data_IF_883099288407
#
_entry.id   IF_883099288407
#
_cell.length_a   1.000
_cell.length_b   1.000
_cell.length_c   1.000
_cell.angle_alpha   90.00
_cell.angle_beta   90.00
_cell.angle_gamma   90.00
#
_symmetry.space_group_name_H-M   'P 1'
#
loop_
_entity.id
_entity.type
_entity.pdbx_description
1 polymer ?
#
# COMPACT_ATOMS: atom_id res chain seq x y z
N UNK A 1 24.36 8.86 -15.72
CA UNK A 1 22.85 8.19 -16.89
C UNK A 1 21.70 8.20 -16.33
N UNK A 2 21.05 9.17 -16.46
CA UNK A 2 19.51 9.37 -15.17
C UNK A 2 18.64 7.94 -15.02
N UNK A 3 18.78 7.05 -16.30
CA UNK A 3 18.35 5.68 -16.55
C UNK A 3 18.76 4.88 -15.18
N UNK A 4 20.07 4.81 -15.39
CA UNK A 4 20.67 4.45 -14.10
C UNK A 4 20.80 4.63 -13.02
N UNK A 5 20.73 5.90 -12.35
CA UNK A 5 20.43 6.35 -11.37
C UNK A 5 18.99 6.66 -10.82
N UNK A 6 17.97 6.30 -11.47
CA UNK A 6 16.59 5.60 -10.99
C UNK A 6 16.32 4.04 -10.97
N UNK A 7 17.26 3.34 -11.39
CA UNK A 7 17.13 1.99 -11.24
C UNK A 7 17.76 1.79 -9.78
N UNK A 8 19.59 2.38 -9.70
CA UNK A 8 19.84 2.09 -8.80
C UNK A 8 19.24 2.33 -7.43
N UNK A 9 18.31 3.52 -7.14
CA UNK A 9 17.12 4.35 -6.51
C UNK A 9 15.87 3.12 -6.02
N UNK A 10 15.73 2.82 -6.80
CA UNK A 10 14.62 1.82 -7.15
C UNK A 10 14.93 0.33 -6.61
N UNK A 11 16.34 -0.28 -6.99
CA UNK A 11 16.87 -1.41 -6.55
C UNK A 11 17.17 -0.94 -4.89
N UNK A 12 17.68 -0.18 -4.45
CA UNK A 12 18.26 0.22 -2.60
C UNK A 12 16.56 0.33 -1.61
N UNK A 13 15.87 0.89 -2.74
CA UNK A 13 14.13 0.95 -1.63
C UNK A 13 14.24 -0.72 -1.51
N UNK A 14 14.22 -1.27 -2.50
CA UNK A 14 13.85 -3.05 -2.34
C UNK A 14 14.76 -3.40 -1.21
N UNK A 15 16.26 -3.09 -1.06
CA UNK A 15 16.69 -3.85 -0.05
C UNK A 15 16.66 -2.91 1.22
N UNK A 16 16.19 -2.07 1.35
CA UNK A 16 15.72 -0.98 2.29
C UNK A 16 14.50 -2.13 2.98
N UNK A 17 13.38 -2.03 2.21
CA UNK A 17 12.75 -2.45 2.59
C UNK A 17 12.37 -4.39 2.67
N UNK A 18 13.29 -5.22 2.34
CA UNK A 18 13.81 -6.47 2.96
C UNK A 18 14.86 -6.15 4.30
N UNK A 19 15.33 -5.39 4.23
CA UNK A 19 16.37 -5.38 6.10
C UNK A 19 15.07 -4.75 6.88
N UNK A 20 13.51 -3.90 6.55
CA UNK A 20 13.38 -3.50 7.64
C UNK A 20 11.72 -4.37 8.12
N UNK A 21 11.34 -5.55 7.03
CA UNK A 21 10.41 -6.26 6.81
C UNK A 21 10.62 -7.00 8.24
N UNK A 22 10.74 -7.51 9.15
CA UNK A 22 11.15 -8.16 10.23
C UNK A 22 10.37 -7.27 11.55
N UNK A 23 10.94 -6.04 11.67
CA UNK A 23 10.39 -4.84 12.48
C UNK A 23 9.07 -4.84 12.68
N UNK A 24 8.65 -5.21 13.91
CA UNK A 24 7.59 -4.64 14.39
C UNK A 24 6.66 -3.14 14.18
N UNK A 25 5.18 -3.18 13.59
CA UNK A 25 4.45 -2.94 13.09
C UNK A 25 2.71 -2.68 13.78
N UNK A 26 3.35 -1.79 14.86
CA UNK A 26 2.18 -1.97 15.66
C UNK A 26 1.51 -0.16 15.93
N UNK A 27 1.52 0.26 14.92
CA UNK A 27 1.19 1.31 14.75
C UNK A 27 0.62 2.19 13.71
N UNK A 28 -0.26 2.59 12.79
CA UNK A 28 -0.88 2.26 11.56
C UNK A 28 -2.20 3.18 11.05
N UNK A 29 -3.14 3.70 10.23
CA UNK A 29 -4.52 3.64 10.03
C UNK A 29 -5.22 2.49 9.62
N UNK A 30 -6.34 2.99 9.21
CA UNK A 30 -7.67 2.17 8.67
C UNK A 30 -7.90 3.24 7.75
N UNK A 31 -8.14 3.15 6.49
CA UNK A 31 -8.14 3.97 5.48
C UNK A 31 -9.66 3.51 4.53
N UNK A 32 -10.68 4.22 3.90
CA UNK A 32 -12.00 3.39 3.68
C UNK A 32 -11.86 4.40 2.36
N UNK A 33 -11.59 3.96 1.22
CA UNK A 33 -12.04 4.34 -0.15
C UNK A 33 -13.67 4.42 -0.20
N UNK A 34 -14.72 5.21 -0.76
CA UNK A 34 -16.06 4.87 -1.10
C UNK A 34 -15.92 4.92 -2.72
N UNK A 35 -16.75 4.57 -3.00
CA UNK A 35 -16.95 4.74 -4.81
C UNK A 35 -18.43 4.81 -4.63
N UNK A 36 -19.16 5.52 -6.13
CA UNK A 36 -20.47 5.61 -6.40
C UNK A 36 -21.46 6.08 -5.64
N UNK A 37 -20.96 6.83 -4.72
CA UNK A 37 -21.77 7.56 -3.63
C UNK A 37 -22.08 6.46 -2.44
N UNK A 38 -21.48 5.22 -2.26
CA UNK A 38 -21.27 4.37 -1.51
C UNK A 38 -21.68 2.87 -1.44
N UNK A 39 -21.67 2.99 -2.90
CA UNK A 39 -22.55 1.41 -3.33
C UNK A 39 -21.15 0.60 -3.43
N UNK A 40 -19.90 1.11 -3.45
CA UNK A 40 -18.98 -0.14 -2.99
C UNK A 40 -18.00 0.55 -1.99
N UNK A 41 -17.43 0.33 -1.08
CA UNK A 41 -16.26 0.31 -0.18
C UNK A 41 -15.21 -0.18 -0.59
N UNK A 42 -14.39 0.13 -0.47
CA UNK A 42 -12.68 -0.62 -0.14
C UNK A 42 -12.47 -0.46 1.44
N UNK A 43 -11.63 -1.14 2.16
CA UNK A 43 -11.17 -0.65 3.78
C UNK A 43 -9.90 -1.40 3.37
N UNK A 44 -8.59 -0.94 4.20
CA UNK A 44 -7.30 -1.38 4.63
C UNK A 44 -6.76 -0.72 5.71
N UNK A 45 -5.97 -1.64 6.58
CA UNK A 45 -5.44 -1.52 7.66
C UNK A 45 -3.63 -1.51 7.25
N UNK A 46 -3.40 -0.28 7.04
CA UNK A 46 -2.12 -0.12 6.76
C UNK A 46 -0.85 1.05 8.01
N UNK A 47 -0.38 -0.59 8.35
CA UNK A 47 0.70 -1.00 9.81
C UNK A 47 2.00 0.07 9.30
N UNK A 48 2.14 0.66 10.19
CA UNK A 48 3.46 1.14 10.36
C UNK A 48 4.56 0.66 11.82
N UNK A 49 5.65 1.31 11.64
CA UNK A 49 6.82 1.26 12.80
C UNK A 49 6.14 2.07 13.94
N UNK A 50 6.04 3.66 13.46
CA UNK A 50 5.67 4.83 14.45
C UNK A 50 4.24 5.48 13.73
N UNK A 51 3.64 5.82 15.33
CA UNK A 51 2.54 6.99 15.08
C UNK A 51 3.05 7.70 14.14
N UNK A 52 3.77 8.68 14.07
CA UNK A 52 4.83 10.30 13.29
C UNK A 52 4.39 9.71 11.98
N UNK A 53 4.87 8.19 11.54
CA UNK A 53 4.47 8.01 10.19
C UNK A 53 3.49 8.22 9.45
N UNK A 54 2.34 7.17 10.22
CA UNK A 54 1.06 6.87 10.34
C UNK A 54 -0.32 8.22 9.97
N UNK A 55 0.89 9.45 10.28
CA UNK A 55 0.33 11.34 10.02
C UNK A 55 0.80 11.69 8.96
N UNK A 56 1.57 11.17 8.43
CA UNK A 56 2.30 11.83 7.02
C UNK A 56 1.40 11.63 5.54
N UNK A 57 1.71 12.10 4.79
CA UNK A 57 0.41 12.42 4.12
C UNK A 57 0.92 11.11 2.72
N UNK A 58 2.58 10.98 2.47
CA UNK A 58 3.01 9.49 2.21
C UNK A 58 2.27 9.11 2.12
N UNK A 59 2.27 8.41 3.04
CA UNK A 59 1.08 7.29 4.03
C UNK A 59 0.37 7.20 4.18
N UNK A 60 -0.39 8.34 4.47
CA UNK A 60 -2.08 8.43 4.12
C UNK A 60 -2.46 8.23 2.67
N UNK A 61 -1.52 8.75 1.48
CA UNK A 61 -1.96 8.71 0.12
C UNK A 61 -2.10 7.30 0.08
N UNK A 62 -1.18 6.36 0.35
CA UNK A 62 -0.30 4.76 -0.01
C UNK A 62 -1.53 4.43 0.28
N UNK A 63 -1.81 4.43 1.68
CA UNK A 63 -3.23 3.78 2.53
C UNK A 63 -4.62 3.64 1.17
N UNK A 64 -4.71 5.04 0.95
CA UNK A 64 -6.41 5.94 0.07
C UNK A 64 -5.86 4.53 -1.28
N UNK A 65 -4.32 4.76 -2.04
CA UNK A 65 -4.66 3.85 -3.23
C UNK A 65 -4.98 2.54 -3.14
N UNK A 66 -4.31 2.09 -1.87
CA UNK A 66 -4.73 0.54 -1.32
C UNK A 66 -6.25 0.18 -1.32
N UNK A 67 -6.62 1.40 -0.23
CA UNK A 67 -8.17 0.91 -0.39
C UNK A 67 -8.97 1.17 -2.05
N UNK A 68 -8.97 2.07 -2.99
CA UNK A 68 -9.12 2.19 -3.70
C UNK A 68 -8.67 0.94 -4.58
N UNK A 69 -7.58 0.02 -4.82
CA UNK A 69 -7.26 -0.79 -5.15
C UNK A 69 -8.54 -2.32 -4.94
N UNK A 70 -8.70 -2.08 -3.41
CA UNK A 70 -9.28 -3.34 -2.80
C UNK A 70 -11.16 -3.01 -3.64
N UNK A 71 -11.26 -1.94 -3.78
CA UNK A 71 -12.90 -1.41 -3.79
C UNK A 71 -12.72 -1.99 -5.36
N UNK A 72 -11.55 -1.38 -6.42
CA UNK A 72 -11.71 -2.31 -7.57
C UNK A 72 -11.44 -3.50 -8.03
N UNK A 73 -10.90 -3.85 -7.23
CA UNK A 73 -10.01 -5.17 -8.11
C UNK A 73 -10.69 -6.22 -7.03
N UNK A 74 -11.49 -6.20 -5.97
CA UNK A 74 -11.95 -7.56 -4.79
C UNK A 74 -10.60 -8.61 -4.47
N UNK A 75 -9.54 -8.33 -4.36
CA UNK A 75 -8.81 -9.16 -3.80
C UNK A 75 -9.70 -10.21 -2.52
N UNK A 76 -9.22 -11.08 -2.23
CA UNK A 76 -9.68 -12.07 -1.75
C UNK A 76 -9.08 -11.59 -0.06
N UNK A 77 -7.82 -11.20 -0.29
CA UNK A 77 -6.72 -11.51 0.93
C UNK A 77 -5.41 -10.42 0.54
N UNK A 78 -4.84 -10.16 1.86
CA UNK A 78 -3.39 -9.16 1.48
C UNK A 78 -2.32 -9.49 0.50
N UNK A 79 -2.43 -10.99 0.24
CA UNK A 79 -1.27 -11.89 0.00
C UNK A 79 -1.53 -11.52 -2.22
N UNK A 80 -3.15 -12.12 -2.28
CA UNK A 80 -3.88 -11.81 -3.40
C UNK A 80 -3.49 -10.06 -4.29
N UNK A 81 -4.01 -8.94 -3.26
CA UNK A 81 -3.85 -7.70 -2.86
C UNK A 81 -2.22 -7.46 -3.84
N UNK A 82 -1.55 -7.87 -2.87
CA UNK A 82 0.17 -7.49 -3.67
C UNK A 82 0.35 -8.00 -4.34
N UNK A 83 0.01 -9.02 -5.30
CA UNK A 83 0.08 -9.51 -6.30
C UNK A 83 -0.63 -8.98 -7.73
N UNK A 84 -1.62 -8.41 -7.68
CA UNK A 84 -2.32 -7.31 -8.71
C UNK A 84 -1.53 -6.13 -8.98
N UNK A 85 -1.85 -6.26 -10.33
CA UNK A 85 -1.14 -4.61 -11.06
C UNK A 85 -2.19 -3.97 -10.36
N UNK A 86 -1.60 -2.23 -10.31
CA UNK A 86 -1.92 -1.35 -9.55
C UNK A 86 -2.91 -0.91 -11.00
N UNK A 87 -4.39 -1.13 -10.70
CA UNK A 87 -5.26 0.41 -11.15
C UNK A 87 -4.72 1.76 -12.01
N UNK A 88 -3.44 2.55 -11.58
CA UNK A 88 -3.57 3.14 -12.32
C UNK A 88 -2.27 3.35 -13.04
N UNK A 89 -1.39 2.27 -12.76
CA UNK A 89 -0.31 1.98 -13.68
C UNK A 89 -0.25 0.82 -13.81
N UNK A 90 -0.72 -0.40 -14.60
CA UNK A 90 -0.92 -1.63 -14.55
C UNK A 90 0.91 -2.36 -14.94
N UNK A 91 1.60 -1.55 -15.20
CA UNK A 91 3.23 -2.10 -15.07
C UNK A 91 3.73 -2.36 -13.97
N UNK A 92 2.79 -1.42 -12.81
CA UNK A 92 3.52 -1.99 -11.33
C UNK A 92 2.36 -3.17 -10.85
N UNK A 93 3.44 -3.91 -10.12
CA UNK A 93 2.70 -4.26 -8.87
C UNK A 93 2.17 -3.37 -7.68
N UNK A 94 0.85 -4.53 -7.21
CA UNK A 94 0.70 -3.49 -5.87
C UNK A 94 1.45 -3.32 -4.93
N UNK A 95 2.83 -4.45 -4.51
CA UNK A 95 4.15 -4.87 -3.82
C UNK A 95 4.89 -3.88 -4.32
N UNK A 96 4.95 -3.19 -5.28
CA UNK A 96 5.96 -2.36 -5.85
C UNK A 96 5.64 -1.22 -4.97
N UNK A 97 4.73 -0.62 -5.00
CA UNK A 97 4.28 1.16 -4.42
C UNK A 97 4.44 0.24 -2.84
N UNK A 98 4.37 0.06 -1.76
CA UNK A 98 4.31 -1.05 -0.95
C UNK A 98 5.65 -0.65 -0.36
N UNK A 99 6.70 -1.64 -1.54
CA UNK A 99 8.38 -1.27 -1.39
C UNK A 99 8.91 0.26 -1.41
N UNK A 100 8.09 0.43 -2.80
CA UNK A 100 8.42 2.10 -2.95
C UNK A 100 8.31 3.42 -1.79
N UNK A 101 7.37 2.40 -1.23
CA UNK A 101 7.08 4.05 0.20
C UNK A 101 7.92 3.73 1.26
N UNK A 102 7.82 2.31 1.46
CA UNK A 102 9.36 2.09 2.60
C UNK A 102 10.60 2.53 2.06
N UNK A 103 11.06 2.47 0.89
CA UNK A 103 11.95 2.86 0.64
C UNK A 103 12.38 4.70 0.31
N UNK A 104 11.15 5.19 0.62
CA UNK A 104 10.76 6.61 0.64
C UNK A 104 11.18 7.14 1.96
N UNK A 105 9.59 6.83 3.10
CA UNK A 105 9.55 6.68 4.37
C UNK A 105 10.78 6.21 5.29
N UNK A 106 11.32 5.36 4.63
CA UNK A 106 11.98 4.76 6.03
C UNK A 106 11.82 3.78 7.10
N UNK A 107 10.51 3.47 6.88
CA UNK A 107 9.85 2.75 7.76
C UNK A 107 8.92 1.29 7.38
N UNK A 108 9.49 0.02 8.18
CA UNK A 108 8.29 -1.06 7.72
C UNK A 108 7.09 -0.73 7.32
N UNK A 109 6.31 -0.95 6.32
CA UNK A 109 4.97 -0.63 6.33
C UNK A 109 4.54 -2.19 5.71
N UNK A 110 2.82 -2.56 6.76
CA UNK A 110 2.64 -3.65 6.37
C UNK A 110 1.09 -3.35 5.84
N UNK A 111 0.96 -4.11 4.84
CA UNK A 111 -0.91 -4.31 4.42
C UNK A 111 -1.21 -5.42 5.76
N UNK A 112 -2.21 -4.73 6.99
CA UNK A 112 -2.92 -5.24 7.45
C UNK A 112 -4.16 -6.20 7.55
N UNK A 113 -5.49 -5.53 7.59
CA UNK A 113 -6.66 -6.65 7.12
C UNK A 113 -6.95 -5.34 6.18
N UNK A 114 -7.71 -6.44 5.14
CA UNK A 114 -8.70 -5.85 4.43
C UNK A 114 -10.01 -6.15 3.96
N UNK A 115 -10.84 -5.49 3.14
CA UNK A 115 -12.24 -5.97 3.42
C UNK A 115 -12.98 -4.82 2.32
N UNK A 116 -14.13 -5.78 1.70
CA UNK A 116 -14.64 -5.15 0.76
C UNK A 116 -15.92 -5.24 0.78
N UNK A 117 -16.90 -3.87 0.49
CA UNK A 117 -18.38 -4.48 0.75
C UNK A 117 -18.93 -3.48 -0.58
N UNK A 118 -20.08 -4.08 -1.13
CA UNK A 118 -20.88 -3.84 -2.37
C UNK A 118 -22.10 -4.06 -2.06
N UNK A 119 -23.05 -2.88 -2.63
CA UNK A 119 -24.60 -3.05 -2.40
C UNK A 119 -25.02 -4.39 -3.26
N UNK A 120 -25.97 -5.59 -2.85
CA UNK A 120 -26.17 -6.68 -3.75
C UNK A 120 -25.33 -7.82 -4.09
N UNK A 121 -23.99 -7.57 -3.96
CA UNK A 121 -23.02 -8.75 -4.23
C UNK A 121 -23.42 -10.24 -2.82
#
# INVERSE_FOLDING_TARGET
DEEKAYEAIKQKGLEIAEEKKERETKAGIIEVYSHAGGKVVGVVELLSETDFVARNDEFKSLAHELAMQVAAMSPKDKEELLEQDYIRDPSKKVKDLVNEAIGKIRENIQIGKIARFEVGA
#
